data_IF_030476187283
#
_entry.id   IF_030476187283
#
_cell.length_a   1.000
_cell.length_b   1.000
_cell.length_c   1.000
_cell.angle_alpha   90.00
_cell.angle_beta   90.00
_cell.angle_gamma   90.00
#
_symmetry.space_group_name_H-M   'P 1'
#
loop_
_entity.id
_entity.type
_entity.pdbx_description
1 polymer ?
#
# COMPACT_ATOMS: atom_id res chain seq x y z
N UNK A 1 -4.62 9.87 16.05
CA UNK A 1 -6.17 9.34 15.61
C UNK A 1 -5.68 9.59 14.73
N UNK A 2 -6.80 9.11 13.43
CA UNK A 2 -7.01 9.89 12.10
C UNK A 2 -8.86 11.04 12.33
N UNK A 3 -8.68 11.70 11.45
CA UNK A 3 -10.14 12.28 11.63
C UNK A 3 -11.28 11.27 11.35
N UNK A 4 -12.25 11.31 11.63
CA UNK A 4 -13.47 10.65 10.97
C UNK A 4 -14.03 11.10 9.69
N UNK A 5 -13.46 12.20 9.22
CA UNK A 5 -14.08 12.42 7.85
C UNK A 5 -13.20 11.44 7.03
N UNK A 6 -12.06 10.67 7.63
CA UNK A 6 -11.46 9.64 6.73
C UNK A 6 -11.84 8.26 6.60
N UNK A 7 -11.67 7.49 5.59
CA UNK A 7 -11.90 5.72 5.65
C UNK A 7 -10.63 5.34 5.51
N UNK A 8 -9.93 5.13 6.72
CA UNK A 8 -9.20 4.09 7.14
C UNK A 8 -9.09 2.67 6.64
N UNK A 9 -7.91 2.45 5.69
CA UNK A 9 -7.65 1.10 5.27
C UNK A 9 -6.00 0.69 5.40
N UNK A 10 -6.43 -0.37 6.65
CA UNK A 10 -4.83 -0.79 7.33
C UNK A 10 -5.08 -2.30 6.50
N UNK A 11 -3.51 -2.51 6.18
CA UNK A 11 -3.45 -3.67 5.44
C UNK A 11 -2.51 -4.66 6.01
N UNK A 12 -2.69 -5.49 6.66
CA UNK A 12 -1.47 -6.58 6.89
C UNK A 12 -0.67 -6.74 5.43
N UNK A 13 0.92 -6.63 5.49
CA UNK A 13 1.46 -6.89 4.81
C UNK A 13 2.01 -8.60 4.69
N UNK A 14 2.41 -9.50 3.60
CA UNK A 14 2.68 -10.81 3.52
C UNK A 14 3.58 -11.19 4.74
N UNK A 15 3.40 -12.41 5.77
CA UNK A 15 4.16 -12.41 6.73
C UNK A 15 3.97 -11.76 8.35
N UNK A 16 2.88 -10.96 7.85
CA UNK A 16 2.75 -9.88 9.13
C UNK A 16 1.46 -10.03 9.87
N UNK A 17 0.59 -9.91 10.51
CA UNK A 17 -0.68 -10.10 11.54
C UNK A 17 -1.15 -11.07 10.95
N UNK A 18 -2.64 -11.33 9.99
CA UNK A 18 -3.06 -12.78 9.94
C UNK A 18 -2.57 -13.35 8.48
N UNK A 19 -2.08 -12.61 7.90
CA UNK A 19 -1.06 -13.17 6.73
C UNK A 19 0.02 -13.97 6.75
N UNK A 20 0.35 -15.26 5.75
CA UNK A 20 1.35 -15.97 5.89
C UNK A 20 1.98 -15.44 5.10
N UNK A 21 3.10 -15.20 4.64
CA UNK A 21 4.28 -14.95 3.94
C UNK A 21 4.29 -15.06 2.50
N UNK A 22 3.84 -16.62 2.26
CA UNK A 22 3.57 -17.11 0.66
C UNK A 22 5.08 -17.45 0.41
N UNK A 23 4.84 -17.61 -0.80
CA UNK A 23 6.52 -18.63 -1.54
C UNK A 23 6.82 -17.55 -2.29
N UNK A 24 6.62 -16.09 -2.62
CA UNK A 24 7.03 -15.46 -3.66
C UNK A 24 8.61 -14.87 -2.92
N UNK A 25 9.76 -14.09 -3.46
CA UNK A 25 10.26 -13.70 -2.85
C UNK A 25 9.68 -12.02 -2.30
N UNK A 26 10.56 -11.93 -0.56
CA UNK A 26 9.91 -10.56 -0.55
C UNK A 26 10.81 -9.99 -1.21
N UNK A 27 10.18 -9.01 -1.88
CA UNK A 27 11.03 -7.68 -2.81
C UNK A 27 9.73 -6.43 -2.31
N UNK A 28 10.36 -5.48 -2.15
CA UNK A 28 9.55 -4.04 -2.11
C UNK A 28 8.12 -3.56 -3.58
N UNK A 29 9.04 -3.86 -4.65
CA UNK A 29 8.05 -4.56 -5.86
C UNK A 29 7.35 -5.30 -5.62
N UNK A 30 6.58 -6.69 -5.03
CA UNK A 30 5.84 -7.57 -4.71
C UNK A 30 4.71 -7.01 -3.66
N UNK A 31 5.37 -5.93 -2.82
CA UNK A 31 5.01 -5.63 -1.61
C UNK A 31 4.12 -4.19 -2.11
N UNK A 32 4.55 -3.79 -3.15
CA UNK A 32 4.04 -2.31 -3.77
C UNK A 32 2.32 -3.38 -4.61
N UNK A 33 3.12 -3.76 -5.30
CA UNK A 33 1.90 -4.36 -6.29
C UNK A 33 1.18 -5.30 -5.29
N UNK A 34 1.04 -6.03 -3.75
CA UNK A 34 -0.15 -6.08 -3.04
C UNK A 34 -1.26 -4.58 -2.31
N UNK A 35 -0.62 -3.96 -2.46
CA UNK A 35 -1.14 -2.39 -2.20
C UNK A 35 -1.72 -1.91 -3.29
N UNK A 36 -1.71 -2.11 -4.62
CA UNK A 36 -1.68 -1.74 -5.96
C UNK A 36 -3.20 -2.24 -5.90
N UNK A 37 -3.29 -3.57 -5.76
CA UNK A 37 -4.36 -4.77 -6.02
C UNK A 37 -4.92 -4.54 -4.76
N UNK A 38 -4.58 -4.03 -3.34
CA UNK A 38 -5.85 -3.60 -2.54
C UNK A 38 -7.01 -2.29 -3.04
N UNK A 39 -5.54 -1.39 -3.75
CA UNK A 39 -6.63 0.21 -4.29
C UNK A 39 -7.39 -0.61 -5.48
N UNK A 40 -7.13 -1.37 -6.60
CA UNK A 40 -7.46 -1.37 -7.86
C UNK A 40 -8.92 -2.31 -7.47
N UNK A 41 -9.04 -3.03 -6.07
CA UNK A 41 -10.24 -3.64 -5.81
C UNK A 41 -11.28 -3.33 -4.74
N UNK A 42 -10.75 -1.97 -4.23
CA UNK A 42 -11.31 -1.04 -3.83
C UNK A 42 -12.36 -0.27 -4.45
N UNK A 43 -11.42 0.74 -5.42
CA UNK A 43 -11.46 1.68 -6.12
C UNK A 43 -11.69 3.31 -5.52
N UNK A 44 -11.32 3.49 -4.18
CA UNK A 44 -10.52 4.77 -3.90
C UNK A 44 -10.31 5.76 -5.11
N UNK A 45 -11.23 6.67 -5.18
CA UNK A 45 -10.61 8.01 -7.22
C UNK A 45 -9.34 8.53 -5.69
N UNK A 46 -8.71 9.11 -4.66
CA UNK A 46 -8.58 10.09 -4.32
C UNK A 46 -7.97 9.30 -2.88
N UNK A 47 -6.53 9.07 -2.52
CA UNK A 47 -6.38 8.82 -1.07
C UNK A 47 -5.08 9.72 -0.66
N UNK A 48 -4.21 9.33 0.48
CA UNK A 48 -3.20 9.62 1.17
C UNK A 48 -2.36 8.25 1.29
N UNK A 49 -1.49 7.96 1.47
CA UNK A 49 -0.65 6.93 2.02
C UNK A 49 0.13 7.66 2.95
N UNK A 50 0.19 6.60 4.40
CA UNK A 50 1.49 6.54 5.51
C UNK A 50 1.64 5.23 5.22
N UNK A 51 3.45 5.73 5.22
CA UNK A 51 4.58 4.20 5.55
C UNK A 51 5.34 4.50 6.61
N UNK A 52 5.64 3.29 7.30
CA UNK A 52 6.58 3.27 8.17
C UNK A 52 7.68 1.96 8.01
N UNK A 53 8.44 2.13 7.88
CA UNK A 53 9.73 1.17 8.15
C UNK A 53 9.65 0.59 6.85
N UNK A 54 9.38 -0.98 6.40
CA UNK A 54 9.16 -1.18 4.62
C UNK A 54 7.90 -0.56 4.48
N UNK A 55 7.03 -0.44 5.04
CA UNK A 55 5.63 0.20 4.35
C UNK A 55 6.68 2.22 4.13
N UNK A 56 6.88 2.51 4.58
CA UNK A 56 7.62 3.92 3.90
C UNK A 56 8.39 3.71 2.49
N UNK A 57 8.99 2.98 2.39
CA UNK A 57 9.85 2.58 1.04
C UNK A 57 8.42 2.02 0.08
N UNK A 58 7.69 1.14 0.72
CA UNK A 58 6.55 0.71 -0.58
C UNK A 58 5.95 2.33 -0.52
N UNK A 59 5.32 3.28 0.18
CA UNK A 59 4.77 4.29 -0.31
C UNK A 59 5.64 5.05 -0.99
N UNK A 60 6.55 5.21 -0.81
CA UNK A 60 7.63 6.07 -1.50
C UNK A 60 7.62 5.73 -3.09
N UNK A 61 7.64 4.06 -3.36
CA UNK A 61 7.57 3.22 -4.73
C UNK A 61 6.01 3.60 -5.59
N UNK A 62 5.15 3.40 -4.76
CA UNK A 62 3.80 3.75 -4.85
C UNK A 62 3.62 5.25 -5.89
N UNK A 63 3.91 6.37 -4.87
CA UNK A 63 4.14 7.56 -5.58
C UNK A 63 5.14 7.66 -6.83
N UNK A 64 6.33 7.05 -6.70
CA UNK A 64 7.42 7.51 -7.99
C UNK A 64 6.78 6.36 -9.05
N UNK A 65 6.15 5.61 -8.82
CA UNK A 65 5.26 4.51 -9.95
C UNK A 65 4.10 5.64 -10.79
N UNK A 66 3.60 5.86 -9.63
CA UNK A 66 2.24 6.95 -10.44
C UNK A 66 1.96 8.27 -11.12
N UNK A 67 3.47 8.61 -11.87
CA UNK A 67 3.99 9.76 -12.34
C UNK A 67 3.28 10.11 -13.73
N UNK A 68 2.16 9.50 -13.34
CA UNK A 68 0.94 9.77 -15.03
C UNK A 68 0.34 11.07 -14.20
N UNK A 69 -0.47 11.07 -13.36
CA UNK A 69 -1.34 12.00 -13.15
C UNK A 69 -1.43 12.83 -12.19
N UNK A 70 0.11 13.70 -12.43
CA UNK A 70 0.60 15.00 -11.83
C UNK A 70 0.85 15.96 -12.73
N UNK A 71 -0.11 15.71 -13.75
CA UNK A 71 -0.65 16.94 -14.56
C UNK A 71 -1.76 16.73 -14.55
#
# INVERSE_FOLDING_TARGET
MISPDYRLIAIDTRGHGRLVIGTYPLRYRQLQEDVTAVFTTLGPQNFGIIGHSDGGVVALRLMLSNRSSLL
#
